data_IF_684098799259
#
_entry.id   IF_684098799259
#
_cell.length_a   1.000
_cell.length_b   1.000
_cell.length_c   1.000
_cell.angle_alpha   90.00
_cell.angle_beta   90.00
_cell.angle_gamma   90.00
#
_symmetry.space_group_name_H-M   'P 1'
#
loop_
_entity.id
_entity.type
_entity.pdbx_description
1 polymer ?
#
# COMPACT_ATOMS: atom_id res chain seq x y z
N UNK A 1 35.11 -6.38 -42.48
CA UNK A 1 36.16 -5.16 -42.26
C UNK A 1 36.00 -4.21 -40.61
N UNK A 2 37.06 -4.69 -39.87
CA UNK A 2 36.94 -4.15 -38.60
C UNK A 2 37.18 -2.35 -38.46
N UNK A 3 36.31 -2.28 -37.35
CA UNK A 3 36.59 -0.90 -36.34
C UNK A 3 35.50 -1.29 -35.40
N UNK A 4 35.89 -1.67 -34.21
CA UNK A 4 36.83 -1.44 -32.82
C UNK A 4 37.35 -0.52 -32.70
N UNK A 5 36.77 -0.16 -31.21
CA UNK A 5 36.99 0.15 -29.91
C UNK A 5 36.27 2.06 -29.67
N UNK A 6 36.17 2.20 -28.67
CA UNK A 6 36.73 2.55 -27.55
C UNK A 6 36.50 2.30 -25.62
N UNK A 7 36.93 2.42 -25.15
CA UNK A 7 37.29 1.51 -23.95
C UNK A 7 37.69 3.04 -22.98
N UNK A 8 36.25 3.24 -21.76
CA UNK A 8 36.15 4.48 -20.84
C UNK A 8 36.12 3.50 -19.22
N UNK A 9 37.26 3.71 -18.92
CA UNK A 9 37.51 3.09 -17.62
C UNK A 9 37.21 4.43 -15.89
N UNK A 10 36.95 3.82 -15.11
CA UNK A 10 37.09 4.18 -14.11
C UNK A 10 36.42 6.17 -13.41
N UNK A 11 36.37 6.06 -11.98
CA UNK A 11 36.43 5.11 -10.81
C UNK A 11 35.36 5.60 -9.53
N UNK A 12 35.55 5.06 -8.96
CA UNK A 12 35.19 4.99 -7.07
C UNK A 12 35.31 6.11 -6.75
N UNK A 13 34.76 6.50 -5.63
CA UNK A 13 35.26 7.49 -4.17
C UNK A 13 33.82 7.13 -3.12
N UNK A 14 34.77 6.24 -2.27
CA UNK A 14 33.66 5.88 -1.03
C UNK A 14 34.09 7.57 -0.01
N UNK A 15 33.23 8.03 0.55
CA UNK A 15 33.24 8.35 1.87
C UNK A 15 32.68 7.85 3.33
N UNK A 16 33.47 7.12 4.10
CA UNK A 16 33.13 6.72 5.09
C UNK A 16 32.69 8.28 6.19
N UNK A 17 31.93 8.29 7.32
CA UNK A 17 32.37 8.86 8.12
C UNK A 17 31.67 8.35 9.19
N UNK A 18 32.31 7.99 10.13
CA UNK A 18 32.66 7.61 11.99
C UNK A 18 31.92 8.67 12.96
N UNK A 19 31.05 8.96 13.72
CA UNK A 19 30.49 9.52 14.62
C UNK A 19 30.50 8.32 15.92
N UNK A 20 31.17 8.21 16.59
CA UNK A 20 31.00 7.61 17.54
C UNK A 20 31.19 8.64 18.93
N UNK A 21 30.17 8.80 20.06
CA UNK A 21 29.81 9.72 20.87
C UNK A 21 28.52 8.73 21.79
N UNK A 22 29.77 7.77 22.90
CA UNK A 22 29.39 7.65 24.20
C UNK A 22 29.55 8.59 25.42
N UNK A 23 28.46 8.85 26.48
CA UNK A 23 28.75 9.43 27.11
C UNK A 23 28.07 8.96 28.38
N UNK A 24 28.90 8.18 29.01
CA UNK A 24 28.22 7.38 30.59
C UNK A 24 29.47 7.69 31.73
N UNK A 25 28.70 8.63 32.73
CA UNK A 25 29.53 8.45 33.99
C UNK A 25 28.49 9.61 35.19
N UNK A 26 28.25 9.40 36.19
CA UNK A 26 28.94 8.22 37.52
C UNK A 26 28.00 8.94 38.49
N UNK A 27 27.67 8.03 39.46
CA UNK A 27 27.29 8.57 40.96
C UNK A 27 28.05 9.68 41.50
N UNK A 28 27.05 9.83 43.22
CA UNK A 28 28.03 10.49 43.63
C UNK A 28 26.32 10.50 45.32
N UNK A 29 26.86 9.68 46.03
CA UNK A 29 26.52 9.12 47.60
C UNK A 29 26.31 9.89 48.39
N UNK A 30 25.15 9.83 48.99
CA UNK A 30 24.98 10.01 50.41
C UNK A 30 23.76 10.41 50.84
N UNK A 31 23.10 9.69 51.91
CA UNK A 31 22.22 9.22 52.72
C UNK A 31 22.72 9.91 54.14
N UNK A 32 21.88 9.64 55.08
CA UNK A 32 19.91 10.17 55.21
C UNK A 32 19.63 10.64 56.62
N UNK A 33 18.57 11.29 56.36
CA UNK A 33 17.64 11.96 57.36
C UNK A 33 16.40 11.43 57.34
N UNK A 34 15.74 10.89 58.37
CA UNK A 34 14.87 10.37 58.94
C UNK A 34 13.66 10.83 59.51
N UNK A 35 12.69 11.24 58.60
CA UNK A 35 11.09 12.34 58.79
C UNK A 35 10.57 11.14 58.55
N UNK A 36 9.69 10.35 59.02
CA UNK A 36 8.24 9.88 59.05
C UNK A 36 7.01 10.02 59.05
N UNK A 37 6.15 9.60 58.43
CA UNK A 37 4.57 9.92 58.29
C UNK A 37 3.92 10.77 57.70
N UNK A 38 3.36 10.50 56.01
CA UNK A 38 2.16 10.75 56.21
C UNK A 38 1.25 10.01 55.00
N UNK A 39 0.77 9.17 55.01
CA UNK A 39 -0.13 8.18 54.34
C UNK A 39 -0.65 8.89 53.24
N UNK A 40 -0.38 8.44 51.92
CA UNK A 40 -0.70 9.15 50.86
C UNK A 40 -1.80 7.86 50.17
N UNK A 41 -3.09 8.09 50.05
CA UNK A 41 -3.86 7.09 49.55
C UNK A 41 -3.01 6.10 48.15
N UNK A 42 -3.22 4.81 48.18
CA UNK A 42 -2.60 4.50 46.85
C UNK A 42 -3.85 4.70 45.77
N UNK A 43 -3.38 5.44 44.80
CA UNK A 43 -3.93 5.37 44.08
C UNK A 43 -3.11 3.87 43.35
N UNK A 44 -4.08 3.00 43.17
CA UNK A 44 -3.87 2.27 41.81
C UNK A 44 -4.30 2.75 40.44
N UNK A 45 -3.12 3.24 39.95
CA UNK A 45 -2.51 3.34 38.52
C UNK A 45 -3.33 1.92 37.53
N UNK A 46 -4.76 1.71 37.56
CA UNK A 46 -4.95 1.17 36.26
C UNK A 46 -3.80 0.52 35.55
N UNK A 47 -3.80 -0.19 34.82
CA UNK A 47 -3.32 -0.41 33.74
C UNK A 47 -3.65 0.12 32.88
N UNK A 48 -3.05 0.87 32.33
CA UNK A 48 -3.33 1.88 30.83
C UNK A 48 -3.90 0.17 29.73
N UNK A 49 -4.57 -0.33 29.78
CA UNK A 49 -5.45 -1.47 28.74
C UNK A 49 -5.31 -0.22 27.50
N UNK A 50 -4.38 0.69 26.24
CA UNK A 50 -4.63 0.87 25.35
C UNK A 50 -3.49 0.09 24.57
N UNK A 51 -4.06 -1.38 24.14
CA UNK A 51 -3.73 -2.07 23.33
C UNK A 51 -4.09 -1.03 22.32
N UNK A 52 -3.66 -0.38 21.60
CA UNK A 52 -3.41 0.10 20.48
C UNK A 52 -3.92 -0.65 19.47
N UNK A 53 -5.10 -0.89 19.16
CA UNK A 53 -5.65 -1.89 17.62
C UNK A 53 -4.75 -1.72 17.08
N UNK A 54 -4.61 -2.62 16.06
CA UNK A 54 -3.79 -2.55 14.93
C UNK A 54 -4.50 -1.80 13.71
N UNK A 55 -3.84 -0.82 13.12
CA UNK A 55 -4.59 -0.07 11.94
C UNK A 55 -5.08 -0.75 11.10
N UNK A 56 -6.41 -0.35 11.09
CA UNK A 56 -7.61 -1.44 10.16
C UNK A 56 -6.94 -0.24 8.36
N UNK A 57 -7.36 -1.48 7.72
CA UNK A 57 -7.24 -0.92 5.66
C UNK A 57 -8.50 -1.37 5.39
N UNK A 58 -9.73 -1.31 4.97
CA UNK A 58 -10.11 -1.76 4.02
C UNK A 58 -9.47 -2.12 2.22
N UNK A 59 -9.66 -3.71 1.83
CA UNK A 59 -9.07 -3.60 0.82
C UNK A 59 -10.32 -3.77 0.05
N UNK A 60 -10.50 -2.49 -1.03
CA UNK A 60 -11.43 -2.91 -2.05
C UNK A 60 -11.02 -3.30 -3.43
N UNK A 61 -11.70 -4.70 -4.18
CA UNK A 61 -11.11 -4.50 -5.16
C UNK A 61 -11.52 -5.88 -5.88
N UNK A 62 -11.02 -7.15 -6.84
CA UNK A 62 -12.33 -7.85 -7.32
C UNK A 62 -10.51 -9.52 -7.08
N UNK A 63 -10.61 -10.13 -8.23
CA UNK A 63 -10.04 -11.38 -7.65
C UNK A 63 -8.21 -11.30 -7.66
N UNK A 64 -7.52 -9.88 -8.00
CA UNK A 64 -6.06 -10.34 -7.68
C UNK A 64 -6.29 -9.27 -6.19
N UNK A 65 -7.18 -8.52 -5.64
CA UNK A 65 -6.95 -8.53 -4.77
C UNK A 65 -7.48 -9.66 -3.07
N UNK A 66 -8.35 -10.33 -3.64
CA UNK A 66 -8.96 -11.47 -2.98
C UNK A 66 -7.82 -12.52 -2.91
N UNK A 67 -6.98 -12.90 -4.56
CA UNK A 67 -5.65 -13.92 -4.16
C UNK A 67 -4.65 -13.13 -3.81
N UNK A 68 -4.88 -11.65 -3.44
CA UNK A 68 -3.53 -11.00 -2.65
C UNK A 68 -4.15 -11.05 -0.79
N UNK A 69 -5.22 -10.97 -0.27
CA UNK A 69 -5.39 -11.56 0.70
C UNK A 69 -5.74 -13.14 1.16
N UNK A 70 -5.81 -14.04 0.25
CA UNK A 70 -5.53 -15.07 -0.08
C UNK A 70 -4.18 -15.70 0.12
N UNK A 71 -3.10 -14.93 -0.02
CA UNK A 71 -1.75 -14.89 -0.04
C UNK A 71 -1.41 -14.53 1.37
N UNK A 72 -1.90 -13.78 2.28
CA UNK A 72 -1.74 -13.86 3.47
C UNK A 72 -3.08 -14.40 4.59
N UNK A 73 -3.68 -15.70 4.06
CA UNK A 73 -4.69 -16.85 4.67
C UNK A 73 -5.83 -16.27 5.20
N UNK A 74 -6.14 -14.93 4.25
CA UNK A 74 -8.00 -14.83 3.82
C UNK A 74 -8.49 -16.09 4.16
N UNK A 75 -9.34 -16.25 4.62
CA UNK A 75 -10.37 -17.43 4.95
C UNK A 75 -11.92 -17.22 4.82
N UNK A 76 -12.37 -16.00 3.74
CA UNK A 76 -13.60 -15.31 3.65
C UNK A 76 -14.21 -15.25 4.42
N UNK A 77 -13.89 -15.10 5.63
CA UNK A 77 -13.89 -14.86 7.29
C UNK A 77 -13.32 -13.64 7.74
N UNK A 78 -13.61 -12.45 8.29
CA UNK A 78 -13.07 -11.37 8.42
C UNK A 78 -11.83 -10.54 8.46
N UNK A 79 -11.37 -9.68 8.95
CA UNK A 79 -10.04 -8.89 8.45
C UNK A 79 -8.98 -10.00 8.53
N UNK A 80 -7.98 -10.01 7.93
CA UNK A 80 -6.66 -10.65 8.35
C UNK A 80 -5.42 -9.80 8.72
N UNK A 81 -4.72 -10.56 9.88
CA UNK A 81 -3.52 -9.93 10.58
C UNK A 81 -2.61 -9.86 9.54
N UNK A 82 -1.87 -9.00 9.40
CA UNK A 82 -0.53 -8.72 8.49
C UNK A 82 0.51 -7.72 9.13
N UNK A 83 1.45 -7.60 9.02
CA UNK A 83 2.36 -6.79 9.47
C UNK A 83 2.09 -5.75 10.94
N UNK A 84 0.94 -6.28 11.40
CA UNK A 84 0.38 -5.24 12.49
C UNK A 84 -1.00 -4.59 11.56
N UNK A 85 -1.06 -4.99 11.06
CA UNK A 85 -2.29 -4.20 10.56
C UNK A 85 -3.56 -5.15 10.86
N UNK A 86 -5.00 -4.96 10.18
CA UNK A 86 -6.06 -5.62 10.10
C UNK A 86 -6.81 -5.34 8.80
N UNK A 87 -6.54 -5.88 7.96
CA UNK A 87 -6.71 -5.93 6.23
C UNK A 87 -8.20 -6.49 6.28
N UNK A 88 -9.19 -5.80 5.75
CA UNK A 88 -10.13 -5.82 5.77
C UNK A 88 -11.07 -6.05 3.96
N UNK A 89 -11.19 -7.48 3.62
CA UNK A 89 -11.36 -7.49 2.05
C UNK A 89 -12.96 -7.25 2.15
N UNK A 90 -13.15 -6.33 0.77
CA UNK A 90 -14.41 -5.60 0.31
C UNK A 90 -14.33 -5.88 -1.46
N UNK A 91 -15.61 -6.69 -1.81
CA UNK A 91 -15.45 -7.16 -3.34
C UNK A 91 -15.98 -5.87 -3.84
N UNK A 92 -15.44 -5.45 -4.95
CA UNK A 92 -15.79 -4.26 -5.79
C UNK A 92 -16.77 -5.11 -7.00
N UNK A 93 -18.36 -4.41 -7.36
CA UNK A 93 -18.58 -4.93 -8.49
C UNK A 93 -17.98 -5.84 -9.63
N UNK A 94 -18.52 -6.32 -10.66
CA UNK A 94 -18.00 -6.71 -11.80
C UNK A 94 -18.68 -5.82 -13.05
N UNK A 95 -19.32 -5.32 -12.88
CA UNK A 95 -20.21 -4.40 -13.90
C UNK A 95 -19.52 -3.15 -13.80
N UNK A 96 -18.45 -2.76 -14.53
CA UNK A 96 -17.69 -1.35 -14.38
C UNK A 96 -18.38 -0.31 -13.82
N UNK A 97 -19.51 0.19 -15.00
CA UNK A 97 -20.51 0.90 -14.65
C UNK A 97 -21.06 1.10 -12.91
N UNK A 98 -20.94 0.14 -12.19
CA UNK A 98 -21.37 -0.18 -11.38
C UNK A 98 -20.36 -0.13 -10.25
N UNK A 99 -19.23 -0.24 -10.38
CA UNK A 99 -18.13 0.12 -9.41
C UNK A 99 -18.08 1.05 -8.53
N UNK A 100 -18.11 1.90 -8.65
CA UNK A 100 -18.46 3.35 -7.81
C UNK A 100 -19.24 3.00 -6.88
N UNK A 101 -20.69 2.45 -6.97
CA UNK A 101 -21.98 2.23 -6.35
C UNK A 101 -20.91 1.21 -5.25
N UNK A 102 -20.91 0.07 -5.86
CA UNK A 102 -20.17 -0.92 -4.68
C UNK A 102 -19.15 -0.26 -3.87
N UNK A 103 -17.95 0.28 -4.38
CA UNK A 103 -17.23 0.71 -3.45
C UNK A 103 -17.77 1.95 -2.44
N UNK A 104 -18.87 2.41 -2.43
CA UNK A 104 -20.28 3.53 -1.57
C UNK A 104 -20.45 2.49 -0.96
N UNK A 105 -20.92 1.35 -1.02
CA UNK A 105 -21.65 0.32 0.04
C UNK A 105 -20.31 -0.39 1.23
N UNK A 106 -19.21 -0.47 0.18
CA UNK A 106 -18.10 -1.04 0.94
C UNK A 106 -17.43 -0.06 1.87
N UNK A 107 -17.71 0.96 1.90
CA UNK A 107 -17.04 2.41 2.96
C UNK A 107 -18.20 2.44 3.68
N UNK A 108 -19.16 2.64 3.79
CA UNK A 108 -20.39 2.46 4.41
C UNK A 108 -20.12 2.60 5.69
N UNK A 109 -20.09 4.11 6.80
CA UNK A 109 -20.49 3.19 8.44
C UNK A 109 -18.90 3.26 9.04
N UNK A 110 -18.13 3.75 7.68
CA UNK A 110 -15.99 3.36 8.38
C UNK A 110 -16.35 4.47 9.22
N UNK A 111 -15.43 4.45 10.01
CA UNK A 111 -14.96 5.85 10.71
C UNK A 111 -14.45 7.07 10.63
N UNK A 112 -14.84 7.92 10.02
CA UNK A 112 -13.71 9.46 9.41
C UNK A 112 -11.88 9.22 9.79
N UNK A 113 -11.32 9.41 8.71
CA UNK A 113 -10.00 9.24 9.38
C UNK A 113 -10.19 8.10 8.43
N UNK A 114 -10.39 7.04 8.45
CA UNK A 114 -10.37 5.39 7.87
C UNK A 114 -9.46 5.30 7.13
N UNK A 115 -9.02 4.45 6.69
CA UNK A 115 -8.10 4.24 5.09
C UNK A 115 -8.83 3.17 4.28
N UNK A 116 -9.05 3.33 3.20
CA UNK A 116 -9.29 2.65 2.48
C UNK A 116 -8.34 2.54 0.82
N UNK A 117 -8.86 1.26 0.65
CA UNK A 117 -7.50 0.70 -0.37
C UNK A 117 -8.38 0.47 -1.89
N UNK A 118 -8.66 1.48 -2.82
CA UNK A 118 -9.20 1.31 -4.20
C UNK A 118 -8.31 0.43 -5.39
N UNK A 119 -8.38 -0.30 -6.07
CA UNK A 119 -8.26 -0.80 -6.98
C UNK A 119 -9.30 -1.95 -8.46
N UNK A 120 -9.26 -0.88 -9.40
CA UNK A 120 -9.86 -1.77 -10.60
C UNK A 120 -8.68 -3.02 -11.08
N UNK A 121 -9.89 -4.24 -11.52
CA UNK A 121 -9.16 -5.58 -11.84
C UNK A 121 -8.21 -5.20 -13.45
N UNK A 122 -7.86 -6.32 -13.71
CA UNK A 122 -6.90 -6.01 -15.09
C UNK A 122 -8.21 -5.94 -15.84
N UNK A 123 -9.03 -6.60 -15.57
CA UNK A 123 -10.20 -6.91 -17.05
C UNK A 123 -10.87 -5.79 -17.62
N UNK A 124 -10.77 -4.48 -16.29
CA UNK A 124 -11.48 -3.08 -16.44
C UNK A 124 -10.47 -2.28 -17.60
N UNK A 125 -9.45 -2.55 -18.15
CA UNK A 125 -8.89 -1.92 -18.89
C UNK A 125 -8.96 -3.02 -20.20
N UNK A 126 -8.98 -2.35 -21.19
CA UNK A 126 -9.14 -2.78 -22.98
C UNK A 126 -9.03 -2.14 -23.66
N UNK A 127 -8.25 -1.17 -23.53
CA UNK A 127 -7.09 -0.52 -24.19
C UNK A 127 -7.67 0.80 -25.19
N UNK A 128 -9.07 1.29 -24.66
CA UNK A 128 -9.17 2.39 -25.31
C UNK A 128 -10.71 3.09 -24.30
N UNK A 129 -10.36 2.75 -23.20
CA UNK A 129 -11.46 3.61 -22.17
C UNK A 129 -11.13 4.37 -20.70
N UNK A 130 -9.41 4.81 -21.61
CA UNK A 130 -9.14 5.21 -20.12
C UNK A 130 -10.14 6.58 -19.48
N UNK A 131 -10.84 7.49 -20.19
CA UNK A 131 -11.88 8.23 -19.68
C UNK A 131 -12.46 7.72 -19.12
N UNK A 132 -13.21 6.51 -19.11
CA UNK A 132 -14.52 6.20 -18.36
C UNK A 132 -13.39 5.42 -17.16
N UNK A 133 -12.54 4.81 -17.26
CA UNK A 133 -11.87 5.27 -15.82
C UNK A 133 -11.40 6.44 -14.84
N UNK A 134 -10.79 7.24 -15.70
CA UNK A 134 -10.42 8.27 -14.92
C UNK A 134 -11.97 8.89 -14.21
N UNK A 135 -13.41 9.29 -14.88
CA UNK A 135 -14.35 9.25 -14.24
C UNK A 135 -14.65 8.41 -12.91
N UNK A 136 -14.50 7.31 -13.14
CA UNK A 136 -14.86 6.41 -11.91
C UNK A 136 -13.74 6.64 -10.42
N UNK A 137 -12.49 7.10 -10.82
CA UNK A 137 -11.82 7.23 -9.84
C UNK A 137 -12.09 8.64 -9.58
N UNK A 138 -12.98 9.81 -10.07
CA UNK A 138 -12.88 10.84 -9.66
C UNK A 138 -14.74 10.93 -8.48
N UNK A 139 -15.16 9.46 -8.79
CA UNK A 139 -16.60 9.35 -8.48
C UNK A 139 -16.11 8.56 -6.88
N UNK A 140 -14.32 7.80 -6.63
CA UNK A 140 -13.93 7.27 -5.46
C UNK A 140 -13.94 8.05 -4.66
N UNK A 141 -12.90 8.82 -5.34
CA UNK A 141 -12.00 10.33 -5.00
C UNK A 141 -13.25 11.18 -3.92
N UNK A 142 -14.75 11.25 -4.62
CA UNK A 142 -15.54 11.88 -4.20
C UNK A 142 -16.36 11.85 -2.93
N UNK A 143 -16.70 10.16 -3.01
CA UNK A 143 -17.23 9.34 -2.21
C UNK A 143 -16.01 9.58 -0.50
N UNK A 144 -14.77 9.36 -1.13
CA UNK A 144 -13.51 9.12 0.16
C UNK A 144 -14.10 10.62 0.88
N UNK A 145 -13.53 11.63 0.05
CA UNK A 145 -14.33 12.98 0.46
C UNK A 145 -15.12 13.14 1.24
N UNK A 146 -16.54 12.73 1.02
CA UNK A 146 -17.77 12.92 1.11
C UNK A 146 -17.86 12.55 3.14
N UNK A 147 -16.94 11.39 3.20
CA UNK A 147 -17.33 10.29 4.04
C UNK A 147 -15.53 10.85 5.10
N UNK A 148 -14.77 11.70 4.65
CA UNK A 148 -13.67 11.86 5.80
C UNK A 148 -12.55 10.71 5.71
N UNK A 149 -12.47 10.05 4.32
CA UNK A 149 -11.47 9.03 4.47
C UNK A 149 -10.47 9.08 4.13
N UNK A 150 -9.65 8.04 4.36
CA UNK A 150 -8.27 8.58 3.41
C UNK A 150 -7.67 7.46 2.38
N UNK A 151 -7.56 7.31 1.29
CA UNK A 151 -7.34 6.57 -0.02
C UNK A 151 -6.26 5.90 -0.15
N UNK A 152 -5.99 5.20 -0.81
CA UNK A 152 -4.66 4.40 -1.55
C UNK A 152 -5.45 4.09 -2.94
N UNK A 153 -5.16 4.29 -3.85
CA UNK A 153 -5.13 4.13 -5.03
C UNK A 153 -4.13 3.18 -5.80
N UNK A 154 -4.33 1.62 -6.00
CA UNK A 154 -3.65 1.22 -6.64
C UNK A 154 -3.72 0.86 -7.98
N UNK A 155 -2.22 1.79 -8.82
CA UNK A 155 -2.30 1.51 -9.82
C UNK A 155 -2.38 0.80 -10.94
N UNK A 156 -2.22 0.54 -12.38
CA UNK A 156 -2.91 -0.47 -13.16
C UNK A 156 -1.82 -2.12 -13.40
N UNK A 157 -2.61 -2.95 -13.16
CA UNK A 157 -2.27 -4.12 -12.87
C UNK A 157 -1.60 -4.57 -14.27
N UNK A 158 -0.58 -4.94 -14.36
CA UNK A 158 0.23 -5.50 -16.07
C UNK A 158 -0.68 -6.92 -16.02
N UNK A 159 -0.98 -6.65 -17.45
CA UNK A 159 -1.53 -8.76 -18.21
C UNK A 159 0.08 -9.12 -18.29
N UNK A 160 -0.71 -10.46 -18.71
CA UNK A 160 0.15 -11.13 -19.97
C UNK A 160 0.37 -10.68 -21.06
N UNK A 161 1.02 -10.48 -21.70
CA UNK A 161 1.37 -9.78 -23.47
C UNK A 161 0.61 -11.20 -24.11
N UNK A 162 0.16 -12.27 -23.63
CA UNK A 162 -0.63 -13.57 -24.56
C UNK A 162 -1.73 -13.00 -24.52
N UNK A 163 -2.15 -11.96 -23.05
CA UNK A 163 -3.73 -11.78 -22.83
C UNK A 163 -3.99 -10.67 -22.51
N UNK A 164 -2.95 -9.90 -23.50
CA UNK A 164 -3.55 -8.41 -23.49
C UNK A 164 -4.10 -7.94 -25.02
N UNK A 165 -4.90 -7.11 -24.71
CA UNK A 165 -5.83 -6.28 -26.30
C UNK A 165 -4.77 -5.05 -26.13
N UNK A 166 -5.10 -4.82 -27.12
CA UNK A 166 -4.05 -3.79 -28.30
C UNK A 166 -4.39 -2.67 -27.54
N UNK A 167 -3.46 -2.06 -27.36
CA UNK A 167 -3.23 -0.57 -26.59
C UNK A 167 -3.29 -0.22 -25.18
N UNK A 168 -3.68 -1.72 -24.70
CA UNK A 168 -3.43 -1.60 -23.12
C UNK A 168 -1.83 -1.09 -22.16
N UNK A 169 -1.14 -0.64 -22.53
CA UNK A 169 -0.13 -0.69 -22.30
C UNK A 169 0.13 1.11 -22.52
N UNK A 170 -0.19 1.69 -23.43
CA UNK A 170 -0.78 3.21 -23.32
C UNK A 170 -1.72 3.35 -22.25
N UNK A 171 -2.68 2.94 -22.31
CA UNK A 171 -3.93 3.35 -21.27
C UNK A 171 -3.12 2.79 -20.00
N UNK A 172 -2.82 1.80 -19.26
CA UNK A 172 -1.87 1.30 -18.23
C UNK A 172 -1.28 3.23 -17.80
N UNK A 173 -0.28 3.47 -18.70
CA UNK A 173 0.63 4.56 -18.90
C UNK A 173 -0.26 5.65 -18.88
N UNK A 174 -1.35 6.05 -19.41
CA UNK A 174 -2.08 7.44 -19.04
C UNK A 174 -2.82 7.37 -17.60
N UNK A 175 -3.57 6.16 -17.20
CA UNK A 175 -3.92 5.87 -16.30
C UNK A 175 -2.69 6.25 -14.83
N UNK A 176 -2.12 5.48 -14.89
CA UNK A 176 -1.11 5.42 -13.96
C UNK A 176 -0.09 7.04 -13.67
N UNK A 177 -0.69 7.73 -14.95
CA UNK A 177 0.02 9.21 -14.96
C UNK A 177 -0.74 10.12 -14.33
N UNK A 178 -2.32 9.91 -14.93
CA UNK A 178 -3.41 10.76 -13.92
C UNK A 178 -3.65 10.48 -12.10
N UNK A 179 -3.41 8.83 -12.07
CA UNK A 179 -3.12 8.47 -10.68
C UNK A 179 -2.11 9.39 -9.51
N UNK A 180 -1.52 9.83 -10.69
CA UNK A 180 0.40 10.35 -9.86
C UNK A 180 -0.10 11.95 -9.56
N UNK A 181 -1.48 12.65 -10.59
CA UNK A 181 -1.94 13.96 -10.83
C UNK A 181 -2.53 14.07 -9.18
N UNK A 182 -3.66 12.93 -9.34
CA UNK A 182 -4.62 12.91 -8.16
C UNK A 182 -3.77 12.90 -6.77
N UNK A 183 -2.78 12.03 -6.58
CA UNK A 183 -2.32 12.14 -5.25
C UNK A 183 -1.23 13.46 -4.70
N UNK A 184 -1.93 14.55 -5.46
CA UNK A 184 -1.39 15.39 -4.57
C UNK A 184 -2.69 16.36 -3.97
N UNK A 185 -3.30 15.77 -4.07
CA UNK A 185 -4.56 15.97 -2.98
C UNK A 185 -4.29 15.52 -1.90
N UNK A 186 -5.13 16.56 -0.54
CA UNK A 186 -4.34 15.87 0.61
C UNK A 186 -5.64 14.30 1.22
N UNK A 187 -4.69 13.60 1.62
CA UNK A 187 -5.78 12.25 2.03
C UNK A 187 -5.81 11.02 1.03
N UNK A 188 -4.66 11.50 -0.63
CA UNK A 188 -4.61 10.52 -1.53
C UNK A 188 -3.23 10.46 -1.73
N UNK A 189 -3.44 8.67 -1.39
CA UNK A 189 -1.75 7.57 -1.87
C UNK A 189 -2.03 7.00 -3.29
N UNK A 190 -0.93 6.64 -3.59
CA UNK A 190 -0.72 5.70 -5.23
C UNK A 190 -0.20 4.95 -4.32
N UNK A 191 -0.46 3.50 -4.86
CA UNK A 191 0.19 2.26 -4.67
C UNK A 191 0.65 1.55 -6.11
N UNK A 192 1.51 1.65 -6.18
CA UNK A 192 2.62 1.27 -7.65
C UNK A 192 2.73 -0.24 -8.02
N UNK A 193 1.68 -0.93 -8.27
CA UNK A 193 1.29 -2.22 -8.36
C UNK A 193 2.36 -2.69 -9.99
N UNK A 194 2.25 -1.29 -10.83
CA UNK A 194 2.63 -1.49 -12.13
C UNK A 194 4.58 -1.68 -12.07
N UNK A 195 5.25 -0.72 -11.60
CA UNK A 195 6.47 -0.74 -11.12
C UNK A 195 7.21 -1.57 -10.75
N UNK A 196 6.37 -2.56 -10.00
CA UNK A 196 6.78 -3.85 -8.80
C UNK A 196 6.45 -4.48 -10.06
N UNK A 197 5.89 -5.16 -11.04
CA UNK A 197 5.08 -6.21 -11.74
C UNK A 197 5.68 -5.94 -13.29
N UNK A 198 5.45 -5.08 -13.83
CA UNK A 198 5.49 -4.79 -15.31
C UNK A 198 7.38 -4.76 -15.34
N UNK A 199 7.39 -5.30 -16.66
CA UNK A 199 9.12 -5.95 -17.38
C UNK A 199 9.02 -4.40 -18.23
N UNK A 200 10.16 -4.16 -18.72
CA UNK A 200 10.51 -3.61 -20.00
C UNK A 200 9.51 -2.89 -21.09
N UNK A 201 8.50 -4.07 -21.45
CA UNK A 201 8.00 -3.96 -22.40
C UNK A 201 6.45 -3.69 -21.67
N UNK A 202 6.24 -3.16 -20.75
CA UNK A 202 5.25 -2.86 -19.96
C UNK A 202 3.94 -3.91 -19.81
N UNK A 203 4.46 -5.57 -19.76
CA UNK A 203 3.14 -6.48 -19.32
C UNK A 203 4.17 -7.09 -18.29
N UNK A 204 3.12 -8.25 -17.74
CA UNK A 204 3.69 -8.60 -16.26
C UNK A 204 5.33 -9.65 -16.62
N UNK A 205 5.99 -9.50 -15.60
CA UNK A 205 7.24 -10.00 -15.70
C UNK A 205 6.78 -11.84 -15.89
N UNK A 206 7.85 -12.51 -16.73
CA UNK A 206 7.50 -13.65 -17.02
C UNK A 206 7.41 -14.71 -15.20
N UNK A 207 8.40 -13.75 -14.42
CA UNK A 207 8.77 -14.96 -13.29
C UNK A 207 7.52 -14.88 -12.62
N UNK A 208 6.32 -14.24 -12.60
CA UNK A 208 5.32 -13.61 -11.95
C UNK A 208 3.67 -14.40 -12.99
N UNK A 209 4.17 -15.12 -13.89
CA UNK A 209 3.10 -15.35 -14.65
C UNK A 209 2.59 -16.98 -14.38
N UNK A 210 1.28 -17.17 -14.02
CA UNK A 210 1.02 -18.79 -13.87
C UNK A 210 0.06 -19.30 -14.40
N UNK A 211 0.00 -18.59 -16.33
CA UNK A 211 -0.63 -18.95 -17.07
C UNK A 211 -2.03 -18.23 -17.23
N UNK A 212 -2.77 -17.57 -16.83
CA UNK A 212 -3.21 -16.34 -16.57
C UNK A 212 -2.78 -15.10 -16.47
N UNK A 213 -3.23 -14.08 -16.27
CA UNK A 213 -3.26 -12.11 -15.82
C UNK A 213 -3.15 -12.22 -14.28
N UNK A 214 -3.56 -13.53 -13.65
CA UNK A 214 -3.44 -13.69 -12.11
C UNK A 214 -2.08 -13.44 -11.56
N UNK A 215 -1.65 -13.67 -9.81
CA UNK A 215 -0.46 -13.23 -9.60
C UNK A 215 -0.35 -14.61 -8.74
N UNK A 216 1.38 -14.60 -9.24
CA UNK A 216 1.92 -16.31 -8.50
C UNK A 216 2.23 -15.43 -6.71
N UNK A 217 2.37 -16.46 -5.85
CA UNK A 217 2.89 -16.11 -4.39
C UNK A 217 3.95 -15.20 -4.54
N UNK A 218 4.97 -15.37 -5.71
CA UNK A 218 6.15 -14.32 -5.64
C UNK A 218 5.97 -12.78 -6.22
N UNK A 219 4.87 -12.55 -6.91
CA UNK A 219 4.64 -11.55 -7.36
C UNK A 219 3.98 -10.93 -5.95
N UNK A 220 2.54 -11.24 -4.99
CA UNK A 220 2.64 -11.04 -4.36
C UNK A 220 3.30 -10.68 -2.85
N UNK A 221 4.85 -11.47 -3.08
CA UNK A 221 5.48 -11.27 -1.90
C UNK A 221 6.93 -10.00 -2.62
N UNK A 222 6.54 -9.96 -3.76
CA UNK A 222 7.16 -8.47 -4.25
C UNK A 222 6.32 -7.13 -3.94
N UNK A 223 4.86 -7.28 -3.95
CA UNK A 223 3.86 -6.27 -3.66
C UNK A 223 3.78 -5.88 -2.12
N UNK A 224 4.14 -6.91 -1.06
CA UNK A 224 4.44 -6.83 0.06
C UNK A 224 5.41 -6.04 0.23
N UNK A 225 7.07 -6.27 -0.22
CA UNK A 225 7.93 -5.38 0.27
C UNK A 225 7.88 -4.03 0.07
N UNK A 226 6.50 -3.55 -0.90
CA UNK A 226 6.55 -1.33 -0.96
C UNK A 226 5.37 -1.34 0.07
N UNK A 227 4.59 -2.56 0.29
CA UNK A 227 2.67 -1.97 0.49
C UNK A 227 3.13 -1.81 2.12
N UNK A 228 3.41 -2.32 3.20
CA UNK A 228 3.47 -2.46 4.10
C UNK A 228 4.54 -1.02 4.33
N UNK A 229 5.62 -0.94 3.80
CA UNK A 229 6.44 0.31 3.96
C UNK A 229 5.59 1.43 4.25
N UNK A 230 4.60 1.08 2.67
CA UNK A 230 3.91 3.04 2.28
C UNK A 230 2.66 3.17 3.96
N UNK A 231 2.27 1.57 4.15
CA UNK A 231 1.32 1.93 5.38
C UNK A 231 2.02 2.56 6.68
N UNK A 232 3.31 2.06 6.98
CA UNK A 232 4.01 2.05 8.14
C UNK A 232 4.54 3.76 7.85
N UNK A 233 4.59 4.77 6.28
CA UNK A 233 4.95 5.92 6.44
C UNK A 233 3.21 6.79 6.55
N UNK A 234 2.21 5.86 5.96
CA UNK A 234 1.00 6.86 6.35
C UNK A 234 0.61 6.43 7.89
N UNK A 235 0.82 5.56 8.60
CA UNK A 235 0.70 5.76 9.74
C UNK A 235 1.65 6.29 11.27
N UNK A 236 2.65 6.76 10.24
CA UNK A 236 4.63 7.18 11.05
C UNK A 236 4.65 5.53 12.43
N UNK A 237 5.24 4.49 11.80
CA UNK A 237 5.29 3.74 12.01
C UNK A 237 6.87 3.47 11.43
#
# INVERSE_FOLDING_TARGET
MSKKYCVGLLAFLLALSVGLAAGCGGDGDEGPEKITIQDVPDEEGEPSDTASSAPTVTMNGRSVMEGWMESWGYDWEGPVEKDGYHLDYKELSDDLSQIAGSFRENVEGLPEGSVTFFKFCFVDFYGDNLSELEGIIDEVIGIVRENGLRLILGNALPVRKADAPSGVVSEYQGYNSYLLEKSSEDSVWVYDFYGVLAGPDGYLKPEYDVGDSHLNAAAYSALDKTFFPLLDSMYGR
#
